data_IF_731300540949
#
_entry.id   IF_731300540949
#
_cell.length_a   1.000
_cell.length_b   1.000
_cell.length_c   1.000
_cell.angle_alpha   90.00
_cell.angle_beta   90.00
_cell.angle_gamma   90.00
#
_symmetry.space_group_name_H-M   'P 1'
#
loop_
_entity.id
_entity.type
_entity.pdbx_description
1 polymer ?
#
# COMPACT_ATOMS: atom_id res chain seq x y z
N UNK A 1 -27.83 31.47 -26.35
CA UNK A 1 -27.98 30.35 -25.23
C UNK A 1 -26.52 30.06 -24.91
N UNK A 2 -25.95 29.33 -25.67
CA UNK A 2 -24.84 28.61 -25.29
C UNK A 2 -23.46 29.60 -25.01
N UNK A 3 -23.58 30.97 -25.09
CA UNK A 3 -22.72 31.43 -24.59
C UNK A 3 -23.16 32.51 -23.14
N UNK A 4 -24.19 32.32 -22.63
CA UNK A 4 -24.77 32.75 -21.18
C UNK A 4 -24.63 31.25 -20.00
N UNK A 5 -24.50 29.52 -21.21
CA UNK A 5 -24.26 28.46 -20.38
C UNK A 5 -23.21 28.68 -20.23
N UNK A 6 -22.24 29.01 -20.95
CA UNK A 6 -20.51 29.09 -20.76
C UNK A 6 -20.01 30.00 -20.01
N UNK A 7 -20.76 31.69 -19.58
CA UNK A 7 -20.27 32.48 -18.81
C UNK A 7 -20.83 32.00 -17.41
N UNK A 8 -21.94 31.48 -17.19
CA UNK A 8 -22.17 30.59 -15.80
C UNK A 8 -21.68 29.44 -15.61
N UNK A 9 -21.35 28.68 -16.24
CA UNK A 9 -20.00 27.41 -16.01
C UNK A 9 -18.77 28.45 -15.58
N UNK A 10 -18.08 29.52 -15.99
CA UNK A 10 -17.10 29.68 -15.62
C UNK A 10 -17.44 30.73 -14.16
N UNK A 11 -18.36 31.14 -13.67
CA UNK A 11 -18.86 31.88 -12.76
C UNK A 11 -19.14 30.47 -11.36
N UNK A 12 -19.57 29.78 -12.02
CA UNK A 12 -19.76 28.35 -10.77
C UNK A 12 -18.23 27.93 -10.53
N UNK A 13 -17.43 27.82 -11.91
CA UNK A 13 -15.88 27.10 -11.33
C UNK A 13 -14.99 27.74 -10.80
N UNK A 14 -15.36 29.35 -10.57
CA UNK A 14 -14.11 30.49 -10.15
C UNK A 14 -14.62 30.47 -8.71
N UNK A 15 -13.42 29.74 -7.94
CA UNK A 15 -13.72 29.92 -6.75
C UNK A 15 -13.30 28.69 -6.27
N UNK A 16 -14.27 27.59 -7.11
CA UNK A 16 -14.25 26.03 -6.62
C UNK A 16 -13.48 25.51 -5.43
N UNK A 17 -11.99 25.52 -6.81
CA UNK A 17 -10.95 24.80 -5.63
C UNK A 17 -10.33 25.30 -4.89
N UNK A 18 -10.95 26.97 -4.56
CA UNK A 18 -10.58 27.43 -3.04
C UNK A 18 -11.33 26.90 -1.90
N UNK A 19 -13.01 26.42 -2.41
CA UNK A 19 -13.35 26.03 -1.50
C UNK A 19 -13.15 24.48 -0.73
N UNK A 20 -12.79 23.73 -1.44
CA UNK A 20 -12.65 22.37 -1.75
C UNK A 20 -11.44 22.24 -0.56
N UNK A 21 -10.38 23.31 -0.91
CA UNK A 21 -8.91 23.26 -0.34
C UNK A 21 -9.31 24.08 1.14
N UNK A 22 -10.40 24.99 1.38
CA UNK A 22 -10.67 25.66 2.41
C UNK A 22 -12.03 24.46 3.25
N UNK A 23 -12.00 24.04 2.71
CA UNK A 23 -13.09 22.28 3.11
C UNK A 23 -12.13 21.54 3.66
N UNK A 24 -11.70 21.25 3.16
CA UNK A 24 -10.28 19.71 3.57
C UNK A 24 -9.34 20.85 4.26
N UNK A 25 -8.63 21.59 4.99
CA UNK A 25 -8.18 22.73 5.62
C UNK A 25 -9.07 22.74 6.92
N UNK A 26 -10.51 22.95 7.31
CA UNK A 26 -11.59 23.12 8.40
C UNK A 26 -11.85 21.44 8.90
N UNK A 27 -12.20 20.25 7.82
CA UNK A 27 -13.05 19.28 7.82
C UNK A 27 -12.06 17.98 8.24
N UNK A 28 -10.87 18.11 7.30
CA UNK A 28 -9.88 16.66 7.10
C UNK A 28 -10.65 16.50 5.77
N UNK A 29 -10.23 15.21 5.28
CA UNK A 29 -10.39 14.02 4.36
C UNK A 29 -11.48 12.96 4.36
N UNK A 30 -11.85 13.02 5.87
CA UNK A 30 -13.08 12.01 6.26
C UNK A 30 -14.40 12.92 6.32
N UNK A 31 -14.33 14.02 5.45
CA UNK A 31 -16.04 14.38 5.03
C UNK A 31 -15.81 14.09 3.53
N UNK A 32 -14.72 13.81 2.90
CA UNK A 32 -14.86 13.95 1.55
C UNK A 32 -15.51 12.40 0.67
N UNK A 33 -16.01 12.72 -0.52
CA UNK A 33 -16.25 11.47 -1.07
C UNK A 33 -14.80 11.03 -2.06
N UNK A 34 -14.53 9.60 -2.39
CA UNK A 34 -13.55 9.52 -3.37
C UNK A 34 -13.35 10.19 -4.60
N UNK A 35 -14.75 10.98 -5.45
CA UNK A 35 -14.19 11.91 -6.00
C UNK A 35 -13.78 13.27 -5.89
N UNK A 36 -14.16 13.73 -4.57
CA UNK A 36 -13.91 14.67 -4.22
C UNK A 36 -11.84 14.88 -3.56
N UNK A 37 -11.85 13.78 -2.77
CA UNK A 37 -10.64 13.11 -2.65
C UNK A 37 -9.60 13.41 -4.09
N UNK A 38 -9.91 12.61 -4.70
CA UNK A 38 -9.54 12.57 -5.92
C UNK A 38 -9.32 14.08 -7.13
N UNK A 39 -10.29 14.67 -7.31
CA UNK A 39 -10.55 15.93 -7.82
C UNK A 39 -9.27 16.90 -7.31
N UNK A 40 -9.39 17.03 -5.62
CA UNK A 40 -8.39 17.81 -4.94
C UNK A 40 -6.51 17.45 -5.56
N UNK A 41 -6.44 16.08 -5.73
CA UNK A 41 -5.03 15.46 -5.99
C UNK A 41 -4.45 16.02 -7.45
N UNK A 42 -5.90 16.42 -8.22
CA UNK A 42 -5.88 16.57 -9.97
C UNK A 42 -5.40 17.96 -9.76
N UNK A 43 -5.96 18.89 -8.98
CA UNK A 43 -5.93 20.09 -8.72
C UNK A 43 -4.35 20.67 -9.04
N UNK A 44 -3.42 19.50 -8.70
CA UNK A 44 -1.98 19.95 -8.23
C UNK A 44 -1.14 19.74 -9.88
N UNK A 45 -1.63 18.34 -10.68
CA UNK A 45 -1.49 17.94 -11.95
C UNK A 45 -1.82 18.51 -13.23
N UNK A 46 -3.57 19.12 -13.02
CA UNK A 46 -4.43 19.57 -13.91
C UNK A 46 -4.73 21.26 -13.69
N UNK A 47 -3.78 22.23 -13.70
CA UNK A 47 -3.78 23.74 -13.62
C UNK A 47 -4.67 23.85 -14.86
N UNK A 48 -6.04 24.90 -14.48
CA UNK A 48 -7.13 25.87 -14.92
C UNK A 48 -7.85 24.81 -15.66
N UNK A 49 -8.36 23.79 -15.62
CA UNK A 49 -9.58 22.67 -16.03
C UNK A 49 -10.21 22.27 -14.75
N UNK A 50 -11.61 22.20 -15.41
CA UNK A 50 -12.24 21.60 -14.46
C UNK A 50 -12.04 20.21 -13.83
N UNK A 51 -11.91 19.47 -12.80
CA UNK A 51 -11.80 18.40 -12.44
C UNK A 51 -12.82 17.42 -12.17
N UNK A 52 -13.72 17.99 -11.91
CA UNK A 52 -14.73 16.64 -11.33
C UNK A 52 -15.22 15.85 -12.16
N UNK A 53 -15.83 16.54 -13.26
CA UNK A 53 -15.95 15.27 -14.11
C UNK A 53 -15.38 14.80 -14.78
N UNK A 54 -13.36 15.05 -14.58
CA UNK A 54 -12.25 14.09 -14.64
C UNK A 54 -13.06 12.78 -13.61
N UNK A 55 -12.16 13.36 -11.89
CA UNK A 55 -13.06 12.49 -10.79
C UNK A 55 -13.68 11.68 -11.25
N UNK A 56 -14.82 11.65 -11.56
CA UNK A 56 -16.05 11.00 -11.59
C UNK A 56 -15.64 9.67 -12.65
N UNK A 57 -15.03 10.32 -13.59
CA UNK A 57 -14.43 9.22 -14.75
C UNK A 57 -13.72 8.22 -14.34
N UNK A 58 -12.48 9.01 -13.89
CA UNK A 58 -11.64 7.81 -13.20
C UNK A 58 -11.94 6.93 -11.87
N UNK A 59 -13.16 6.82 -11.24
CA UNK A 59 -13.53 6.41 -10.10
C UNK A 59 -14.57 5.10 -10.79
N UNK A 60 -15.36 6.04 -11.94
CA UNK A 60 -16.03 4.88 -12.73
C UNK A 60 -15.45 3.68 -13.43
N UNK A 61 -14.05 4.50 -14.42
CA UNK A 61 -12.90 3.20 -15.20
C UNK A 61 -12.31 2.41 -13.81
N UNK A 62 -12.15 3.14 -12.98
CA UNK A 62 -11.12 1.77 -12.15
C UNK A 62 -11.88 0.99 -10.57
N UNK A 63 -13.42 1.77 -10.69
CA UNK A 63 -14.22 1.25 -9.28
C UNK A 63 -14.14 1.95 -8.25
N UNK A 64 -12.73 1.99 -7.44
CA UNK A 64 -12.63 2.88 -6.32
C UNK A 64 -11.15 3.85 -6.57
N UNK A 65 -10.84 4.55 -5.78
CA UNK A 65 -9.32 5.41 -5.57
C UNK A 65 -7.98 3.79 -5.18
N UNK A 66 -8.50 2.62 -4.49
CA UNK A 66 -7.21 2.19 -4.24
C UNK A 66 -6.90 1.63 -5.75
N UNK A 67 -7.96 1.17 -6.32
CA UNK A 67 -7.89 0.22 -7.65
C UNK A 67 -7.24 1.03 -8.54
N UNK A 68 -7.78 2.69 -8.88
CA UNK A 68 -6.85 3.52 -9.31
C UNK A 68 -5.73 3.85 -9.37
N UNK A 69 -4.96 3.95 -7.74
CA UNK A 69 -3.58 4.27 -7.53
C UNK A 69 -2.87 3.15 -7.60
N UNK A 70 -3.44 1.94 -7.65
CA UNK A 70 -2.70 0.97 -7.74
C UNK A 70 -2.27 0.48 -9.23
N UNK A 71 -3.36 1.08 -10.28
CA UNK A 71 -3.15 0.68 -11.52
C UNK A 71 -1.92 1.03 -12.46
N UNK A 72 -1.38 0.46 -13.31
CA UNK A 72 -0.02 0.97 -14.27
C UNK A 72 -0.58 2.04 -14.68
N UNK A 73 0.38 3.72 -14.66
CA UNK A 73 0.42 4.13 -15.19
C UNK A 73 -0.01 4.68 -16.31
N UNK A 74 0.27 3.85 -17.19
CA UNK A 74 -0.27 3.34 -18.83
C UNK A 74 -1.46 3.07 -19.22
N UNK A 75 -2.01 2.59 -18.00
CA UNK A 75 -3.30 2.20 -17.95
C UNK A 75 -3.95 3.28 -17.95
N UNK A 76 -3.67 4.02 -16.78
CA UNK A 76 -4.57 5.09 -16.23
C UNK A 76 -3.85 6.42 -17.55
N UNK A 77 -3.05 6.89 -18.27
CA UNK A 77 -3.36 7.46 -19.64
C UNK A 77 -4.25 7.16 -20.31
N UNK A 78 -4.21 5.69 -20.60
CA UNK A 78 -4.88 5.45 -21.69
C UNK A 78 -6.67 5.14 -21.87
N UNK A 79 -6.87 4.90 -20.17
CA UNK A 79 -8.60 4.82 -19.77
C UNK A 79 -8.62 6.38 -20.02
N UNK A 80 -8.00 7.12 -19.25
CA UNK A 80 -8.95 8.20 -18.71
C UNK A 80 -8.45 9.54 -19.40
N UNK A 81 -7.08 9.91 -20.50
CA UNK A 81 -6.98 10.77 -21.62
C UNK A 81 -5.85 11.64 -20.64
N UNK A 82 -5.26 11.18 -19.75
CA UNK A 82 -4.63 12.24 -18.86
C UNK A 82 -2.79 12.12 -19.09
N UNK A 83 -2.56 12.96 -18.72
CA UNK A 83 -0.72 13.12 -18.63
C UNK A 83 -0.05 11.91 -17.99
N UNK A 84 0.89 11.46 -17.97
CA UNK A 84 2.12 10.66 -17.36
C UNK A 84 2.50 11.48 -15.85
N UNK A 85 2.52 12.74 -16.16
CA UNK A 85 2.50 13.30 -14.77
C UNK A 85 1.72 13.20 -14.01
N UNK A 86 0.13 13.25 -14.13
CA UNK A 86 -0.68 12.85 -13.19
C UNK A 86 -0.63 11.21 -13.34
N UNK A 87 -1.09 10.75 -14.20
CA UNK A 87 -0.78 8.97 -13.87
C UNK A 87 0.22 8.66 -12.34
N UNK A 88 1.37 9.61 -12.58
CA UNK A 88 3.12 8.98 -11.89
C UNK A 88 2.25 9.52 -10.22
N UNK A 89 1.96 10.57 -10.24
CA UNK A 89 1.02 11.24 -9.28
C UNK A 89 0.45 10.36 -8.68
N UNK A 90 -0.73 9.81 -9.38
CA UNK A 90 -1.65 9.09 -8.95
C UNK A 90 -0.63 7.48 -8.35
N UNK A 91 -0.16 7.07 -9.16
CA UNK A 91 0.73 5.98 -8.50
C UNK A 91 1.68 6.08 -7.83
N UNK A 92 1.93 7.18 -7.21
CA UNK A 92 2.97 7.27 -6.24
C UNK A 92 2.20 7.37 -5.10
N UNK A 93 1.04 7.46 -4.46
CA UNK A 93 0.62 7.46 -3.37
C UNK A 93 0.54 6.14 -2.80
N UNK A 94 0.26 5.11 -2.87
CA UNK A 94 0.68 3.65 -2.34
C UNK A 94 1.70 3.75 -2.03
N UNK A 95 3.13 3.50 -2.33
CA UNK A 95 4.69 3.57 -1.93
C UNK A 95 4.99 4.62 -1.29
N UNK A 96 4.21 6.07 -1.26
CA UNK A 96 4.70 6.91 -0.34
C UNK A 96 3.80 6.61 0.94
N UNK A 97 2.41 6.38 0.83
CA UNK A 97 1.37 5.98 1.95
C UNK A 97 2.67 4.91 2.65
N UNK A 98 3.00 3.91 2.38
CA UNK A 98 3.93 2.49 2.75
C UNK A 98 4.96 3.34 3.46
N UNK A 99 5.76 4.12 2.94
CA UNK A 99 6.68 4.68 3.22
C UNK A 99 6.74 5.46 4.55
N UNK A 100 5.61 6.76 4.55
CA UNK A 100 5.00 7.16 5.13
C UNK A 100 4.68 6.53 6.54
N UNK A 101 4.09 5.67 6.71
CA UNK A 101 4.05 4.52 7.94
C UNK A 101 4.95 3.66 8.21
N UNK A 102 5.86 3.40 7.01
CA UNK A 102 7.36 2.60 8.16
C UNK A 102 8.36 3.59 8.87
N UNK A 103 8.28 5.06 8.14
CA UNK A 103 8.75 6.32 9.14
C UNK A 103 8.24 6.36 10.62
N UNK A 104 6.69 5.97 10.47
CA UNK A 104 6.06 5.94 12.13
C UNK A 104 6.29 5.49 12.74
N UNK A 105 6.95 3.91 12.27
CA UNK A 105 7.89 2.90 13.60
C UNK A 105 8.74 3.36 14.01
N UNK A 106 9.44 4.09 13.43
CA UNK A 106 10.74 4.49 13.18
C UNK A 106 11.77 3.87 13.43
N UNK A 107 13.20 3.70 13.90
CA UNK A 107 13.76 2.58 13.22
C UNK A 107 14.66 1.30 13.96
N UNK A 108 13.92 1.24 14.88
CA UNK A 108 13.93 -0.58 15.14
C UNK A 108 12.47 0.23 16.42
N UNK A 109 11.37 -0.69 15.97
CA UNK A 109 10.02 -1.07 16.62
C UNK A 109 10.15 -1.95 17.57
N UNK A 110 9.61 -1.91 18.61
CA UNK A 110 9.29 -2.88 19.43
C UNK A 110 7.63 -3.77 19.41
N UNK A 111 7.64 -5.10 18.87
CA UNK A 111 6.87 -6.18 18.38
C UNK A 111 6.63 -6.73 19.33
N UNK A 112 6.14 -6.77 20.69
CA UNK A 112 5.97 -7.36 21.87
C UNK A 112 4.41 -7.65 22.18
N UNK A 113 3.58 -7.63 20.66
CA UNK A 113 2.40 -8.35 20.66
C UNK A 113 1.82 -8.56 19.68
N UNK A 114 0.86 -9.51 19.30
CA UNK A 114 0.54 -9.89 17.91
C UNK A 114 -0.31 -8.66 17.39
N UNK A 115 -1.32 -7.42 18.13
CA UNK A 115 -1.72 -6.37 17.57
C UNK A 115 -0.55 -5.46 16.97
N UNK A 116 0.31 -5.47 17.74
CA UNK A 116 1.64 -4.89 17.25
C UNK A 116 2.81 -5.36 15.86
N UNK A 117 2.57 -6.56 16.66
CA UNK A 117 3.29 -7.58 14.99
C UNK A 117 2.29 -7.13 13.53
N UNK A 118 1.05 -7.26 14.05
CA UNK A 118 -0.56 -7.69 12.95
C UNK A 118 -0.23 -6.08 12.02
N UNK A 119 -0.22 -4.92 12.68
CA UNK A 119 0.02 -3.47 12.64
C UNK A 119 0.96 -2.95 11.91
N UNK A 120 2.39 -3.41 11.97
CA UNK A 120 3.27 -3.24 11.85
C UNK A 120 3.59 -4.17 10.34
N UNK A 121 3.11 -5.60 9.91
CA UNK A 121 3.12 -6.54 9.11
C UNK A 121 2.23 -5.39 8.17
N UNK A 122 0.43 -5.18 8.32
CA UNK A 122 -0.06 -4.22 7.28
C UNK A 122 0.93 -3.18 7.06
N UNK A 123 1.22 -2.44 7.51
CA UNK A 123 1.82 -1.45 7.31
C UNK A 123 3.53 -1.52 6.66
N UNK A 124 3.79 -2.88 5.70
CA UNK A 124 4.76 -3.20 5.05
C UNK A 124 3.58 -3.88 3.02
N UNK A 125 2.84 -4.16 3.78
CA UNK A 125 1.77 -4.62 2.43
C UNK A 125 1.02 -3.44 1.46
N UNK A 126 1.15 -2.36 2.42
CA UNK A 126 0.23 -0.98 2.06
C UNK A 126 0.38 -0.68 -0.08
N UNK A 127 -0.63 -0.80 -0.39
CA UNK A 127 0.09 -0.57 -2.10
C UNK A 127 0.34 -1.71 -2.62
N UNK A 128 0.09 -3.43 -2.33
CA UNK A 128 0.69 -4.08 -2.75
C UNK A 128 -0.50 -5.21 -3.43
N UNK A 129 -0.59 -5.22 -4.90
CA UNK A 129 -1.60 -5.79 -5.34
C UNK A 129 -1.46 -7.40 -5.80
N UNK A 130 0.11 -7.39 -5.50
CA UNK A 130 0.68 -9.54 -5.88
C UNK A 130 0.76 -9.49 -4.36
N UNK A 131 1.16 -10.88 -4.50
CA UNK A 131 1.90 -11.57 -3.16
C UNK A 131 3.19 -11.15 -3.02
N UNK A 132 3.36 -11.18 -1.64
CA UNK A 132 4.58 -10.64 -1.21
C UNK A 132 5.04 -11.49 0.26
N UNK A 133 6.22 -12.34 0.52
CA UNK A 133 6.31 -12.56 1.01
C UNK A 133 7.45 -11.78 2.17
N UNK A 134 7.37 -11.10 3.20
CA UNK A 134 8.42 -11.10 4.37
C UNK A 134 8.66 -11.81 5.33
N UNK A 135 9.92 -11.67 5.73
CA UNK A 135 10.39 -12.14 7.26
C UNK A 135 11.28 -10.85 7.67
N UNK A 136 10.27 -10.39 8.90
CA UNK A 136 10.56 -9.73 10.03
C UNK A 136 11.47 -10.47 10.78
N UNK A 137 12.91 -9.87 10.61
CA UNK A 137 13.89 -10.48 11.80
C UNK A 137 13.87 -9.57 13.11
N UNK A 138 14.27 -10.25 14.35
CA UNK A 138 13.76 -9.35 15.53
C UNK A 138 15.29 -9.54 16.49
N UNK A 139 15.30 -9.12 17.10
CA UNK A 139 16.33 -8.90 18.40
C UNK A 139 15.74 -9.74 19.59
N UNK A 140 16.71 -10.15 20.68
CA UNK A 140 16.27 -10.44 21.65
C UNK A 140 15.17 -9.37 22.63
N UNK A 141 15.05 -8.63 22.30
CA UNK A 141 14.06 -7.44 22.84
C UNK A 141 12.80 -7.39 22.13
N UNK A 142 12.65 -7.87 20.95
CA UNK A 142 11.45 -8.94 20.12
C UNK A 142 11.85 -6.79 19.49
N UNK A 143 12.83 -6.25 18.99
CA UNK A 143 12.87 -4.96 18.07
C UNK A 143 13.01 -5.53 16.88
N UNK A 144 12.60 -5.13 15.81
CA UNK A 144 12.64 -4.99 14.21
C UNK A 144 14.12 -4.63 14.14
N UNK A 145 15.02 -5.67 13.63
CA UNK A 145 15.83 -5.71 13.29
C UNK A 145 15.97 -5.29 11.71
N UNK A 146 15.21 -5.78 11.41
CA UNK A 146 15.15 -6.00 9.59
C UNK A 146 13.85 -6.29 9.14
N UNK A 147 13.08 -6.17 8.20
CA UNK A 147 11.97 -6.29 7.14
C UNK A 147 12.28 -6.83 5.91
N UNK A 148 13.12 -8.08 5.53
CA UNK A 148 13.04 -8.18 4.31
C UNK A 148 12.18 -8.78 3.68
N UNK A 149 11.54 -8.51 2.73
CA UNK A 149 11.22 -8.56 1.26
C UNK A 149 11.85 -9.71 0.27
N UNK A 150 11.13 -11.28 0.79
CA UNK A 150 11.59 -12.52 0.82
C UNK A 150 11.68 -13.27 -0.81
N UNK A 151 10.12 -12.75 -1.37
CA UNK A 151 9.31 -13.26 -2.52
C UNK A 151 8.14 -12.17 -2.49
N UNK A 152 7.86 -12.11 -4.21
CA UNK A 152 7.11 -11.22 -4.72
C UNK A 152 6.70 -12.27 -5.78
N UNK A 153 5.59 -12.07 -6.17
CA UNK A 153 4.15 -12.80 -7.22
C UNK A 153 4.07 -14.01 -6.16
N UNK A 154 3.17 -15.34 -7.15
CA UNK A 154 2.39 -16.07 -6.71
C UNK A 154 3.42 -17.15 -6.13
N UNK A 155 2.73 -17.60 -5.03
CA UNK A 155 4.19 -18.72 -4.12
C UNK A 155 4.19 -19.80 -4.77
N UNK A 156 3.18 -20.08 -5.77
CA UNK A 156 2.93 -21.42 -6.57
C UNK A 156 3.57 -21.50 -7.39
N UNK A 157 4.36 -20.45 -8.49
CA UNK A 157 5.18 -19.97 -9.64
C UNK A 157 6.39 -19.68 -8.59
N UNK A 158 7.32 -19.28 -7.71
CA UNK A 158 8.85 -19.46 -6.76
C UNK A 158 8.41 -19.94 -5.21
N UNK A 159 8.84 -21.28 -5.29
CA UNK A 159 8.44 -21.41 -3.86
C UNK A 159 9.61 -20.63 -2.71
N UNK A 160 8.97 -20.50 -1.64
CA UNK A 160 9.45 -19.55 -0.72
C UNK A 160 10.65 -20.62 0.09
N UNK A 161 11.94 -20.54 -0.49
CA UNK A 161 13.03 -21.72 0.50
C UNK A 161 13.37 -21.53 1.18
N UNK A 162 13.72 -22.48 2.12
CA UNK A 162 13.95 -22.20 3.78
C UNK A 162 15.68 -21.60 3.32
N UNK A 163 16.46 -21.52 2.81
CA UNK A 163 17.37 -21.20 2.61
C UNK A 163 17.93 -19.98 2.60
N UNK A 164 17.02 -19.34 1.41
CA UNK A 164 16.98 -17.91 1.62
C UNK A 164 16.39 -17.17 2.71
N UNK A 165 15.44 -17.71 4.01
CA UNK A 165 14.97 -17.31 4.94
C UNK A 165 15.68 -17.46 5.64
N UNK A 166 17.07 -18.52 5.90
CA UNK A 166 17.75 -18.77 6.87
C UNK A 166 19.02 -17.89 6.73
N UNK A 167 19.49 -17.71 5.43
CA UNK A 167 20.27 -16.69 4.87
C UNK A 167 19.91 -15.06 5.76
N UNK A 168 18.65 -14.91 5.22
CA UNK A 168 18.48 -13.04 5.47
C UNK A 168 18.61 -13.08 6.91
N UNK A 169 17.75 -14.07 7.86
CA UNK A 169 17.72 -14.43 9.88
C UNK A 169 19.35 -13.94 9.58
N UNK A 170 20.27 -14.98 9.67
CA UNK A 170 21.77 -14.51 9.78
C UNK A 170 22.22 -12.62 9.30
N UNK A 171 21.83 -12.71 8.21
CA UNK A 171 22.76 -11.81 7.97
C UNK A 171 22.23 -10.45 8.69
N UNK A 172 20.80 -10.72 9.01
CA UNK A 172 20.01 -9.47 9.81
C UNK A 172 20.45 -9.96 11.42
N UNK A 173 21.15 -10.71 11.65
CA UNK A 173 21.78 -11.10 13.55
C UNK A 173 20.06 -11.34 14.08
N UNK A 174 19.40 -11.76 13.45
CA UNK A 174 17.43 -12.26 14.09
C UNK A 174 17.79 -13.14 15.14
N UNK A 175 17.38 -13.11 16.50
CA UNK A 175 17.10 -14.05 17.62
C UNK A 175 16.02 -14.37 17.47
N UNK A 176 14.88 -13.71 16.93
CA UNK A 176 13.58 -14.43 16.27
C UNK A 176 12.70 -14.04 15.03
N UNK A 177 11.94 -14.47 14.55
CA UNK A 177 11.44 -14.29 13.32
C UNK A 177 10.22 -14.09 13.15
N UNK A 178 9.26 -12.94 12.55
CA UNK A 178 7.87 -13.58 11.91
C UNK A 178 7.91 -13.62 10.52
N UNK A 179 7.17 -14.29 10.08
CA UNK A 179 7.04 -14.56 8.68
C UNK A 179 5.43 -13.67 8.29
N UNK A 180 5.38 -12.78 7.37
CA UNK A 180 4.01 -11.93 7.08
C UNK A 180 4.12 -11.97 5.42
N UNK A 181 2.93 -12.43 5.04
CA UNK A 181 2.50 -12.36 3.60
C UNK A 181 1.42 -11.65 3.44
N UNK A 182 0.93 -11.67 2.32
CA UNK A 182 -0.65 -11.01 2.11
C UNK A 182 -0.97 -11.88 0.69
N UNK A 183 -2.71 -11.60 1.02
CA UNK A 183 -3.52 -12.18 0.05
C UNK A 183 -4.01 -11.44 -1.11
N UNK A 184 -3.76 -10.74 -1.66
CA UNK A 184 -4.51 -10.30 -3.01
C UNK A 184 -5.88 -10.14 -2.93
N UNK A 185 -6.20 -11.55 -3.16
CA UNK A 185 -7.92 -12.09 -3.16
C UNK A 185 -8.60 -11.98 -1.64
N UNK A 186 -8.21 -11.33 -1.00
CA UNK A 186 -8.90 -10.77 0.26
C UNK A 186 -8.84 -11.61 1.52
N UNK A 187 -8.32 -13.17 1.34
CA UNK A 187 -8.56 -14.40 2.30
C UNK A 187 -8.09 -14.19 3.35
N UNK A 188 -7.87 -14.23 4.28
CA UNK A 188 -6.89 -14.21 5.68
C UNK A 188 -6.95 -16.06 6.23
N UNK A 189 -7.39 -16.76 5.82
CA UNK A 189 -7.40 -18.14 5.99
C UNK A 189 -6.23 -18.57 5.18
N UNK A 190 -5.00 -19.30 5.65
CA UNK A 190 -3.95 -19.85 5.78
C UNK A 190 -4.64 -21.34 4.94
N UNK A 191 -3.66 -21.21 3.21
CA UNK A 191 -3.43 -21.94 2.49
C UNK A 191 -2.79 -22.76 3.21
N UNK A 192 -3.14 -24.89 2.23
CA UNK A 192 -2.18 -25.72 2.50
C UNK A 192 -0.67 -25.44 2.67
N UNK A 193 -0.41 -24.46 1.86
CA UNK A 193 0.93 -24.22 0.76
C UNK A 193 1.84 -23.26 2.50
N UNK A 194 0.81 -22.17 2.80
CA UNK A 194 1.65 -21.65 3.89
C UNK A 194 1.50 -22.35 5.02
N UNK A 195 0.81 -23.60 5.38
CA UNK A 195 1.38 -24.10 6.96
C UNK A 195 2.49 -24.75 6.49
N UNK A 196 2.77 -25.40 5.09
CA UNK A 196 3.70 -25.94 4.69
C UNK A 196 5.25 -25.56 4.85
N UNK A 197 5.03 -24.19 3.59
CA UNK A 197 6.33 -23.24 4.33
C UNK A 197 6.86 -22.93 5.53
N UNK A 198 5.71 -22.84 6.69
CA UNK A 198 6.07 -22.26 7.71
C UNK A 198 6.48 -23.07 8.73
N UNK A 199 5.72 -24.45 8.42
CA UNK A 199 6.74 -25.90 8.91
C UNK A 199 8.40 -25.68 8.97
N UNK A 200 8.41 -25.52 7.57
CA UNK A 200 9.51 -25.84 6.43
C UNK A 200 10.78 -25.20 7.38
N UNK A 201 10.09 -23.52 7.19
CA UNK A 201 11.00 -22.71 8.12
C UNK A 201 11.38 -22.46 9.04
N UNK A 202 10.03 -23.15 9.85
CA UNK A 202 10.25 -23.17 11.50
C UNK A 202 11.23 -23.91 11.91
N UNK A 203 11.26 -25.26 11.03
CA UNK A 203 12.17 -26.78 11.12
C UNK A 203 13.91 -26.30 11.09
N UNK A 204 13.88 -25.25 9.79
CA UNK A 204 15.27 -24.73 9.24
C UNK A 204 15.58 -23.36 10.07
N UNK A 205 14.92 -22.90 10.94
CA UNK A 205 15.31 -21.72 11.63
C UNK A 205 15.69 -22.77 13.32
N UNK A 206 15.18 -22.81 13.59
CA UNK A 206 15.36 -24.05 14.67
C UNK A 206 16.21 -25.17 15.06
N UNK A 207 16.83 -25.40 13.66
CA UNK A 207 18.29 -25.70 13.96
C UNK A 207 19.43 -25.27 14.27
N UNK A 208 19.35 -24.00 14.33
CA UNK A 208 20.30 -22.98 14.87
C UNK A 208 19.78 -22.01 15.67
N UNK A 209 18.76 -22.26 16.57
CA UNK A 209 18.75 -21.78 17.64
C UNK A 209 17.52 -20.20 17.40
N UNK A 210 17.36 -19.92 16.06
CA UNK A 210 16.20 -18.81 15.76
C UNK A 210 14.54 -18.89 15.99
N UNK A 211 13.53 -18.81 16.43
CA UNK A 211 12.05 -18.95 16.79
C UNK A 211 11.66 -18.71 15.76
N UNK A 212 10.61 -19.41 15.15
CA UNK A 212 9.56 -17.93 14.46
C UNK A 212 8.08 -18.10 15.46
N UNK A 213 7.89 -16.86 15.72
CA UNK A 213 7.31 -16.37 16.62
C UNK A 213 6.13 -16.06 15.91
N UNK A 214 5.73 -16.09 14.94
CA UNK A 214 4.21 -15.89 14.17
C UNK A 214 4.70 -15.44 12.92
N UNK A 215 3.45 -16.39 12.20
CA UNK A 215 2.97 -16.22 10.65
C UNK A 215 2.33 -15.43 10.64
N UNK A 216 2.16 -13.80 9.75
CA UNK A 216 0.80 -12.98 9.44
C UNK A 216 0.14 -12.83 8.39
N UNK A 217 -1.30 -13.53 8.02
CA UNK A 217 -1.44 -13.14 6.63
C UNK A 217 -2.30 -11.72 6.55
N UNK A 218 -1.90 -11.44 6.11
CA UNK A 218 -2.72 -9.47 5.36
C UNK A 218 -3.93 -9.31 4.40
#
# INVERSE_FOLDING_TARGET
>A
CIFIEELMKERLHKGHRQRVKARYLSEGLDAFEDHQVLEMLLFYCIPMRDTNELAHKMIREFGSLATLFEADPKDICRRCGVSENTAVLLSLIPPLSRRYFKGKWGEKPVLNSSSKAGQYAVSLFVGRTYEAFYLICLDAQNRVNHAALVHEGTINEAPVYPRMIVEAALRHQASSVILAHNHPGGSLKPSQADIEVTKRVSTALGSISISVVDHIIV
#
